data_IF_163160078587
#
_entry.id   IF_163160078587
#
_cell.length_a   1.000
_cell.length_b   1.000
_cell.length_c   1.000
_cell.angle_alpha   90.00
_cell.angle_beta   90.00
_cell.angle_gamma   90.00
#
_symmetry.space_group_name_H-M   'P 1'
#
loop_
_entity.id
_entity.type
_entity.pdbx_description
1 polymer ?
#
# COMPACT_ATOMS: atom_id res chain seq x y z
N UNK A 1 -0.52 11.37 16.37
CA UNK A 1 -0.38 9.64 16.45
C UNK A 1 -1.31 9.30 15.14
N UNK A 2 -0.06 8.96 13.75
CA UNK A 2 -0.25 8.41 12.47
C UNK A 2 -1.61 7.38 13.09
N UNK A 3 -2.64 7.53 12.25
CA UNK A 3 -3.46 6.41 12.14
C UNK A 3 -2.97 4.66 11.45
N UNK A 4 -3.08 3.72 12.02
CA UNK A 4 -2.41 2.48 12.22
C UNK A 4 -3.24 1.82 10.70
N UNK A 5 -2.23 0.94 9.73
CA UNK A 5 -3.08 0.52 8.87
C UNK A 5 -3.93 -0.76 9.56
N UNK A 6 -5.29 -0.57 9.18
CA UNK A 6 -6.53 -1.73 9.63
C UNK A 6 -6.75 -2.77 8.32
N UNK A 7 -6.19 -2.06 7.22
CA UNK A 7 -6.65 -2.64 5.65
C UNK A 7 -5.59 -4.28 5.53
N UNK A 8 -6.55 -4.95 4.36
CA UNK A 8 -6.03 -6.30 4.19
C UNK A 8 -4.71 -6.32 3.81
N UNK A 9 -3.67 -6.78 4.00
CA UNK A 9 -2.44 -7.30 3.33
C UNK A 9 -1.69 -8.43 3.52
N UNK A 10 -1.77 -9.23 1.65
CA UNK A 10 -1.60 -9.87 1.33
C UNK A 10 -0.34 -10.63 1.24
N UNK A 11 0.48 -11.23 1.66
CA UNK A 11 1.35 -11.78 1.31
C UNK A 11 1.94 -12.60 0.36
N UNK A 12 2.51 -11.42 -0.85
CA UNK A 12 2.94 -12.28 -2.06
C UNK A 12 4.28 -12.97 -2.11
N UNK A 13 5.41 -12.85 -1.48
CA UNK A 13 6.50 -13.62 -1.03
C UNK A 13 7.29 -12.93 0.42
N UNK A 14 8.75 -13.07 0.20
CA UNK A 14 8.91 -12.98 1.73
C UNK A 14 9.78 -11.15 0.76
N UNK A 15 9.31 -10.60 -0.01
CA UNK A 15 9.61 -9.02 -0.07
C UNK A 15 8.43 -8.31 -0.39
N UNK A 16 7.31 -8.96 -0.83
CA UNK A 16 5.73 -8.00 -1.75
C UNK A 16 4.49 -8.50 -0.46
N UNK A 17 4.08 -7.40 -0.29
CA UNK A 17 2.65 -7.41 0.48
C UNK A 17 1.91 -6.78 -0.59
N UNK A 18 0.41 -7.21 -0.76
CA UNK A 18 -0.54 -6.81 -1.64
C UNK A 18 -1.72 -6.44 -0.43
N UNK A 19 -2.30 -4.76 -1.12
CA UNK A 19 -3.37 -4.10 -0.82
C UNK A 19 -4.16 -4.60 -2.08
N UNK A 20 -5.44 -5.72 -2.15
CA UNK A 20 -6.37 -5.99 -2.63
C UNK A 20 -6.87 -4.99 -3.40
N UNK A 21 -7.05 -5.25 -4.51
CA UNK A 21 -8.34 -4.05 -5.49
C UNK A 21 -9.55 -3.74 -4.60
N UNK A 22 -9.98 -5.12 -4.03
CA UNK A 22 -11.45 -5.27 -3.11
C UNK A 22 -11.17 -4.79 -1.97
N UNK A 23 -10.32 -4.29 -1.72
CA UNK A 23 -10.17 -3.33 -0.26
C UNK A 23 -11.32 -2.31 -0.09
N UNK A 24 -11.29 -1.14 -1.61
CA UNK A 24 -11.92 -0.23 -1.61
C UNK A 24 -12.78 -0.33 -2.84
N UNK A 25 -13.48 -0.64 -2.80
CA UNK A 25 -14.91 -0.07 -4.32
C UNK A 25 -14.56 1.09 -4.75
N UNK A 26 -13.86 1.06 -6.21
CA UNK A 26 -13.52 2.03 -7.23
C UNK A 26 -12.09 1.99 -7.26
N UNK A 27 -11.09 0.88 -6.44
CA UNK A 27 -9.71 0.78 -6.87
C UNK A 27 -9.74 -0.29 -8.03
N UNK A 28 -8.27 0.45 -8.99
CA UNK A 28 -8.77 -0.24 -10.37
C UNK A 28 -7.70 -1.38 -10.97
N UNK A 29 -6.79 -1.41 -10.33
CA UNK A 29 -6.08 -2.08 -9.73
C UNK A 29 -4.89 -2.26 -7.99
N UNK A 30 -4.52 -3.45 -7.94
CA UNK A 30 -4.20 -3.69 -6.55
C UNK A 30 -2.62 -2.21 -5.98
N UNK A 31 -2.66 -2.76 -4.22
CA UNK A 31 -1.83 -2.22 -4.10
C UNK A 31 -0.64 -3.16 -3.95
N UNK A 32 0.83 -2.38 -4.21
CA UNK A 32 2.17 -3.91 -3.78
C UNK A 32 2.87 -2.98 -3.12
N UNK A 33 3.49 -3.64 -2.05
CA UNK A 33 4.50 -2.52 -1.07
C UNK A 33 5.75 -3.79 -1.07
N UNK A 34 7.05 -2.97 -1.25
CA UNK A 34 7.87 -3.83 -1.14
C UNK A 34 8.70 -3.91 -0.03
N UNK A 35 8.73 -5.04 0.81
CA UNK A 35 9.17 -4.44 2.37
C UNK A 35 9.54 -6.15 2.55
N UNK A 36 10.52 -6.29 3.27
CA UNK A 36 10.36 -7.25 4.69
C UNK A 36 9.53 -7.31 5.88
N UNK A 37 9.75 -8.64 6.69
CA UNK A 37 8.60 -8.40 7.56
C UNK A 37 8.81 -7.77 8.64
N UNK A 38 9.82 -7.40 8.93
CA UNK A 38 10.15 -6.42 9.97
C UNK A 38 10.15 -4.87 9.22
N UNK A 39 10.59 -4.19 8.39
CA UNK A 39 10.08 -3.32 7.80
C UNK A 39 8.54 -2.84 7.93
N UNK A 40 7.78 -4.19 7.44
CA UNK A 40 6.27 -4.04 7.48
C UNK A 40 5.46 -3.39 8.75
N UNK A 41 6.36 -4.06 9.37
CA UNK A 41 5.42 -4.02 10.99
C UNK A 41 6.05 -1.65 11.27
N UNK A 42 6.80 -1.83 10.56
CA UNK A 42 7.22 0.40 10.99
C UNK A 42 5.85 0.90 9.55
N UNK A 43 5.50 0.69 8.45
CA UNK A 43 5.22 0.80 7.65
C UNK A 43 3.15 0.94 8.08
N UNK A 44 3.16 -0.18 8.57
CA UNK A 44 1.66 -0.62 8.76
C UNK A 44 1.69 0.79 10.36
N UNK A 45 2.46 1.24 11.18
CA UNK A 45 2.24 2.58 12.09
C UNK A 45 2.08 3.19 11.14
N UNK A 46 1.80 3.78 10.08
CA UNK A 46 1.46 4.98 9.21
C UNK A 46 0.32 5.17 8.30
N UNK A 47 0.18 6.17 7.77
CA UNK A 47 -0.83 6.37 6.60
C UNK A 47 0.26 5.93 5.31
N UNK A 48 0.65 5.50 5.06
CA UNK A 48 1.22 5.18 3.84
C UNK A 48 0.42 4.19 2.97
N UNK A 49 0.55 3.23 3.88
CA UNK A 49 -0.51 2.25 2.93
C UNK A 49 -1.67 2.70 2.50
N UNK A 50 -2.28 3.24 3.37
CA UNK A 50 -3.81 4.22 3.28
C UNK A 50 -3.39 5.23 1.23
N UNK A 51 -2.32 5.71 1.33
CA UNK A 51 -1.91 6.46 0.37
C UNK A 51 -1.64 5.54 -1.02
N UNK A 52 -0.81 4.23 -0.96
CA UNK A 52 -0.86 3.42 -1.71
C UNK A 52 -2.07 3.15 -2.40
N UNK A 53 -3.37 2.50 -1.71
CA UNK A 53 -4.68 2.05 -1.83
C UNK A 53 -5.48 3.08 -2.51
N UNK A 54 -5.28 4.74 -1.98
CA UNK A 54 -5.76 5.76 -2.77
C UNK A 54 -5.03 6.14 -4.11
N UNK A 55 -3.68 6.32 -4.69
CA UNK A 55 -3.45 5.71 -5.76
C UNK A 55 -3.70 5.31 -6.88
N UNK A 56 -4.39 4.12 -6.21
CA UNK A 56 -5.19 2.73 -6.88
C UNK A 56 -6.52 3.42 -7.18
N UNK A 57 -6.97 4.06 -7.19
CA UNK A 57 -8.04 4.85 -7.64
C UNK A 57 -7.95 5.52 -9.11
N UNK A 58 -6.73 6.27 -9.12
CA UNK A 58 -5.89 7.05 -10.42
C UNK A 58 -6.85 6.48 -12.27
N UNK A 59 -7.27 7.31 -12.83
CA UNK A 59 -8.03 7.32 -14.08
C UNK A 59 -6.41 6.93 -15.01
N UNK A 60 -6.28 5.52 -15.67
CA UNK A 60 -5.71 5.20 -16.43
C UNK A 60 -4.55 4.64 -15.51
N UNK A 61 -4.05 4.59 -14.50
CA UNK A 61 -3.31 4.03 -13.86
C UNK A 61 -3.06 1.83 -14.09
N UNK A 62 -2.10 1.94 -14.44
CA UNK A 62 -1.53 0.53 -14.69
C UNK A 62 -1.16 -0.12 -13.55
N UNK A 63 -1.61 -1.88 -13.80
CA UNK A 63 -0.99 -3.16 -13.36
C UNK A 63 -1.10 -3.01 -11.45
N UNK A 64 -0.34 -1.92 -10.87
CA UNK A 64 -0.55 -1.57 -9.55
C UNK A 64 -0.45 -0.47 -9.03
N UNK A 65 -0.60 0.13 -8.19
CA UNK A 65 -0.02 1.10 -7.12
C UNK A 65 1.16 0.00 -6.76
N UNK A 66 2.49 0.83 -6.17
CA UNK A 66 3.56 0.61 -6.45
C UNK A 66 4.24 0.99 -5.07
N UNK A 67 4.62 0.73 -4.15
CA UNK A 67 5.18 1.53 -2.93
C UNK A 67 6.69 0.67 -2.77
N UNK A 68 7.76 1.53 -2.57
CA UNK A 68 9.47 0.86 -2.52
C UNK A 68 9.51 1.13 -0.95
N UNK A 69 10.83 0.20 -0.47
CA UNK A 69 11.06 -0.35 0.71
C UNK A 69 11.07 0.94 1.91
N UNK A 70 11.18 2.44 1.50
CA UNK A 70 11.38 3.46 1.85
C UNK A 70 10.59 4.31 1.72
N UNK A 71 8.95 3.85 1.69
CA UNK A 71 7.70 3.90 2.10
C UNK A 71 7.42 4.92 3.31
N UNK A 72 7.11 6.39 3.18
CA UNK A 72 6.56 6.70 4.71
C UNK A 72 5.33 7.56 4.16
N UNK A 73 4.87 8.06 5.29
CA UNK A 73 3.76 9.29 5.02
C UNK A 73 4.25 10.84 4.78
N UNK A 74 3.73 10.91 3.24
CA UNK A 74 3.93 12.00 2.41
C UNK A 74 2.63 13.23 1.60
N UNK A 75 2.86 13.95 0.92
CA UNK A 75 1.70 14.79 0.48
C UNK A 75 1.78 14.36 -0.85
N UNK A 76 0.38 13.00 -0.69
CA UNK A 76 0.06 12.78 -2.06
C UNK A 76 0.35 10.73 -2.11
N UNK A 77 1.93 10.91 -2.88
CA UNK A 77 2.51 9.94 -2.89
C UNK A 77 3.84 9.48 -2.26
N UNK A 78 3.54 8.16 -1.36
CA UNK A 78 4.43 7.39 -2.31
C UNK A 78 3.21 6.03 -2.13
#
# INVERSE_FOLDING_TARGET
>A
MGETWNGPLEKIDNFRFRIPSTYKPGMRVPGIIYADEKLLKDIVHDKACEQVANVAFLPGIVKASLAMPDIHWGYGFP
#
